data_IF_972400649776
#
_entry.id   IF_972400649776
#
_cell.length_a   1.000
_cell.length_b   1.000
_cell.length_c   1.000
_cell.angle_alpha   90.00
_cell.angle_beta   90.00
_cell.angle_gamma   90.00
#
_symmetry.space_group_name_H-M   'P 1'
#
loop_
_entity.id
_entity.type
_entity.pdbx_description
1 polymer ?
#
# COMPACT_ATOMS: atom_id res chain seq x y z
N UNK A 1 -21.16 3.54 3.28
CA UNK A 1 -19.97 3.99 3.23
C UNK A 1 -20.00 5.29 4.26
N UNK A 2 -19.47 5.34 5.11
CA UNK A 2 -19.32 6.04 6.13
C UNK A 2 -18.83 7.89 6.32
N UNK A 3 -18.14 8.14 4.45
CA UNK A 3 -17.97 9.46 4.26
C UNK A 3 -18.29 9.50 2.70
N UNK A 4 -18.69 11.08 2.50
CA UNK A 4 -19.12 11.25 1.46
C UNK A 4 -18.10 10.67 0.23
N UNK A 5 -16.91 10.76 0.60
CA UNK A 5 -15.79 9.92 -0.57
C UNK A 5 -14.83 9.63 0.27
N UNK A 6 -14.41 8.86 -0.41
CA UNK A 6 -12.91 7.53 0.03
C UNK A 6 -11.78 7.69 -0.95
N UNK A 7 -10.71 8.05 -0.25
CA UNK A 7 -9.51 7.87 -1.05
C UNK A 7 -8.61 6.37 -0.88
N UNK A 8 -8.59 5.44 -2.46
CA UNK A 8 -8.20 4.00 -2.18
C UNK A 8 -6.88 4.47 -2.22
N UNK A 9 -5.40 3.97 -1.32
CA UNK A 9 -4.48 3.83 -2.15
C UNK A 9 -3.89 2.12 -1.89
N UNK A 10 -3.24 1.89 -2.94
CA UNK A 10 -2.37 1.06 -2.56
C UNK A 10 -1.11 0.81 -2.61
N UNK A 11 -0.47 0.41 -1.91
CA UNK A 11 0.68 -0.11 -1.27
C UNK A 11 1.31 -1.48 -0.85
N UNK A 12 2.61 -1.79 -1.75
CA UNK A 12 3.15 -2.54 -1.48
C UNK A 12 4.23 -2.78 -0.53
N UNK A 13 3.98 -3.52 0.51
CA UNK A 13 5.24 -3.41 1.97
C UNK A 13 6.01 -4.70 1.85
N UNK A 14 7.66 -4.00 1.60
CA UNK A 14 8.58 -5.34 1.20
C UNK A 14 9.43 -5.26 2.59
N UNK A 15 9.85 -6.92 2.62
CA UNK A 15 10.50 -6.63 3.93
C UNK A 15 12.50 -6.71 3.47
N UNK A 16 13.50 -5.93 4.35
CA UNK A 16 14.26 -5.54 3.67
C UNK A 16 15.39 -6.77 3.48
N UNK A 17 16.15 -6.60 2.64
CA UNK A 17 17.41 -8.50 2.29
C UNK A 17 17.30 -9.05 3.50
N UNK A 18 18.39 -8.27 4.16
CA UNK A 18 19.13 -8.78 4.96
C UNK A 18 18.20 -7.83 6.50
N UNK A 19 17.03 -8.62 7.38
CA UNK A 19 16.83 -8.56 8.71
C UNK A 19 17.92 -8.66 9.38
N UNK A 20 17.92 -7.74 10.60
CA UNK A 20 19.08 -7.45 11.61
C UNK A 20 19.03 -8.83 12.73
N UNK A 21 19.91 -9.68 13.38
CA UNK A 21 20.25 -10.76 14.16
C UNK A 21 18.86 -10.08 15.15
N UNK A 22 18.95 -9.42 15.40
CA UNK A 22 18.09 -8.59 16.90
C UNK A 22 16.74 -8.93 16.64
N UNK A 23 16.05 -8.59 15.51
CA UNK A 23 14.74 -9.36 15.16
C UNK A 23 14.46 -10.83 15.15
N UNK A 24 14.77 -11.70 16.19
CA UNK A 24 14.77 -12.92 16.81
C UNK A 24 13.62 -13.32 17.11
N UNK A 25 12.43 -12.57 16.89
CA UNK A 25 11.20 -12.62 17.53
C UNK A 25 10.98 -14.28 16.80
N UNK A 26 10.49 -15.17 17.58
CA UNK A 26 10.46 -16.72 17.07
C UNK A 26 9.48 -16.99 15.91
N UNK A 27 8.48 -15.99 15.60
CA UNK A 27 8.00 -15.63 14.32
C UNK A 27 8.03 -14.38 14.17
N UNK A 28 8.23 -13.70 13.72
CA UNK A 28 8.46 -12.14 12.92
C UNK A 28 7.38 -11.81 12.44
N UNK A 29 6.66 -12.56 12.21
CA UNK A 29 5.53 -12.66 10.55
C UNK A 29 4.32 -12.23 11.30
N UNK A 30 4.23 -12.92 12.02
CA UNK A 30 2.54 -12.86 12.56
C UNK A 30 1.87 -11.90 13.38
N UNK A 31 2.44 -10.98 13.46
CA UNK A 31 2.45 -9.44 14.23
C UNK A 31 3.05 -8.58 12.96
N UNK A 32 3.89 -9.21 12.39
CA UNK A 32 4.38 -7.13 12.33
C UNK A 32 3.09 -6.51 11.11
N UNK A 33 2.25 -7.12 10.00
CA UNK A 33 0.74 -6.20 9.40
C UNK A 33 0.46 -5.65 10.54
N UNK A 34 -0.12 -6.40 12.13
CA UNK A 34 -0.81 -5.69 12.68
C UNK A 34 -0.10 -4.59 13.15
N UNK A 35 0.82 -4.78 13.82
CA UNK A 35 1.63 -3.66 14.00
C UNK A 35 1.58 -2.38 13.05
N UNK A 36 2.03 -2.91 11.91
CA UNK A 36 1.86 -1.50 10.79
C UNK A 36 0.96 -0.89 10.79
N UNK A 37 -0.79 -1.78 11.01
CA UNK A 37 -1.99 -0.96 10.90
C UNK A 37 -1.57 -0.18 12.32
N UNK A 38 -1.55 -0.51 13.71
CA UNK A 38 -1.44 0.05 15.07
C UNK A 38 -0.42 1.45 14.63
N UNK A 39 0.50 0.86 13.89
CA UNK A 39 1.50 2.35 13.94
C UNK A 39 0.83 3.33 13.07
N UNK A 40 0.58 2.98 12.28
CA UNK A 40 -0.31 3.97 10.85
C UNK A 40 -0.85 4.63 11.67
N UNK A 41 -2.27 4.08 12.18
CA UNK A 41 -3.45 4.76 12.87
C UNK A 41 -3.42 5.56 13.94
N UNK A 42 -2.12 4.77 14.95
CA UNK A 42 -1.96 6.18 15.80
C UNK A 42 -1.06 7.60 15.30
N UNK A 43 -0.34 7.53 14.09
CA UNK A 43 0.23 8.37 13.60
C UNK A 43 -1.17 9.27 13.05
N UNK A 44 -2.06 8.39 12.29
CA UNK A 44 -2.84 9.64 11.99
C UNK A 44 -3.90 10.16 12.78
N UNK A 45 -3.81 9.45 14.11
CA UNK A 45 -4.84 10.36 15.62
C UNK A 45 -3.89 11.29 15.67
N UNK A 46 -2.76 11.34 15.71
CA UNK A 46 -1.84 11.84 16.08
C UNK A 46 -1.61 13.27 15.38
N UNK A 47 -1.27 13.05 13.77
CA UNK A 47 -1.82 14.26 12.92
C UNK A 47 -3.35 14.86 13.36
N UNK A 48 -4.54 14.26 13.53
CA UNK A 48 -5.45 14.76 13.53
C UNK A 48 -5.78 15.35 15.13
N UNK A 49 -5.09 15.21 15.90
CA UNK A 49 -4.78 15.87 17.22
C UNK A 49 -4.26 17.11 17.14
N UNK A 50 -2.69 17.04 16.78
CA UNK A 50 -1.87 18.46 16.40
C UNK A 50 -2.36 19.51 15.40
N UNK A 51 -3.67 19.10 14.38
CA UNK A 51 -4.19 20.13 13.79
C UNK A 51 -5.78 20.60 14.51
N UNK A 52 -6.35 20.05 15.42
CA UNK A 52 -7.48 20.42 16.13
C UNK A 52 -6.80 21.27 17.31
N UNK A 53 -5.29 21.03 17.82
CA UNK A 53 -4.64 22.11 18.75
C UNK A 53 -4.34 23.45 17.97
N UNK A 54 -3.88 23.39 16.18
CA UNK A 54 -3.55 24.43 15.95
C UNK A 54 -4.82 25.17 15.09
N UNK A 55 -6.37 24.81 16.22
CA UNK A 55 -7.23 25.04 15.50
C UNK A 55 -7.57 25.53 14.23
N UNK A 56 -7.09 24.15 13.48
CA UNK A 56 -7.54 24.25 11.66
C UNK A 56 -8.85 23.21 11.86
N UNK A 57 -9.25 23.20 10.62
CA UNK A 57 -10.49 22.38 10.02
C UNK A 57 -9.99 20.78 10.04
N UNK A 58 -10.66 19.18 11.11
CA UNK A 58 -10.20 18.13 10.90
C UNK A 58 -11.65 17.42 10.18
N UNK A 59 -11.52 17.35 9.40
CA UNK A 59 -12.40 15.80 8.49
C UNK A 59 -12.08 14.71 9.15
N UNK A 60 -13.09 14.07 10.39
CA UNK A 60 -13.12 12.97 10.59
C UNK A 60 -12.91 11.57 9.82
N UNK A 61 -11.67 10.64 10.29
CA UNK A 61 -11.34 9.71 9.18
C UNK A 61 -11.22 8.73 9.92
N UNK A 62 -11.26 7.24 9.55
CA UNK A 62 -11.69 6.40 10.08
C UNK A 62 -10.51 5.45 8.83
N UNK A 63 -9.05 4.64 9.04
CA UNK A 63 -8.47 3.72 8.89
C UNK A 63 -9.56 2.86 8.26
N UNK A 64 -9.72 2.22 6.83
CA UNK A 64 -9.95 1.02 6.67
C UNK A 64 -8.75 0.35 5.89
N UNK A 65 -8.73 -0.76 6.13
CA UNK A 65 -8.13 -1.50 4.83
C UNK A 65 -8.62 -3.27 4.57
N UNK A 66 -7.79 -3.09 3.48
CA UNK A 66 -7.35 -5.09 3.13
C UNK A 66 -6.22 -5.51 2.90
N UNK A 67 -5.76 -6.50 3.11
CA UNK A 67 -4.21 -6.63 3.29
C UNK A 67 -4.34 -8.65 2.26
N UNK A 68 -2.74 -8.17 1.65
CA UNK A 68 -2.69 -9.87 1.34
C UNK A 68 -1.21 -10.35 1.08
N UNK A 69 -0.80 -11.21 1.56
CA UNK A 69 0.66 -12.00 1.68
C UNK A 69 1.17 -12.28 0.55
N UNK A 70 1.90 -12.33 0.07
CA UNK A 70 2.58 -12.86 -1.40
C UNK A 70 4.02 -13.42 -0.96
N UNK A 71 4.17 -14.52 -1.80
CA UNK A 71 5.57 -15.30 -1.96
C UNK A 71 6.03 -14.72 -3.64
N UNK A 72 7.54 -13.63 -3.98
CA UNK A 72 8.16 -13.38 -5.05
C UNK A 72 8.14 -14.80 -5.46
N UNK A 73 7.79 -14.95 -6.61
CA UNK A 73 8.61 -15.95 -7.90
C UNK A 73 9.49 -16.40 -7.94
N UNK A 74 11.02 -15.16 -7.96
CA UNK A 74 12.39 -15.42 -7.98
C UNK A 74 13.10 -16.09 -6.75
N UNK A 75 11.99 -15.42 -5.45
CA UNK A 75 13.42 -15.92 -4.31
C UNK A 75 12.80 -15.77 -3.20
N UNK A 76 10.95 -16.20 -3.65
CA UNK A 76 10.25 -16.81 -2.51
C UNK A 76 10.28 -15.39 -0.87
N UNK A 77 10.62 -14.12 -1.52
CA UNK A 77 10.66 -13.36 -0.46
C UNK A 77 9.16 -12.89 -0.41
N UNK A 78 8.79 -12.88 1.09
CA UNK A 78 7.48 -12.46 1.80
C UNK A 78 7.66 -11.11 1.42
N UNK A 79 5.94 -10.34 0.93
CA UNK A 79 5.11 -9.03 1.02
C UNK A 79 4.28 -9.16 0.96
N UNK A 80 4.03 -8.20 1.82
CA UNK A 80 2.17 -7.37 1.71
C UNK A 80 1.64 -6.63 0.73
N UNK A 81 0.61 -7.17 -0.10
CA UNK A 81 -0.06 -5.76 -1.01
C UNK A 81 -1.37 -5.57 -0.20
N UNK A 82 -1.13 -4.09 -0.17
CA UNK A 82 -2.11 -3.50 1.30
C UNK A 82 -3.28 -2.51 0.56
N UNK A 83 -4.18 -2.46 0.54
CA UNK A 83 -5.44 -1.45 0.16
C UNK A 83 -5.60 -0.50 1.42
N UNK A 84 -5.45 0.64 1.06
CA UNK A 84 -5.80 1.85 2.67
C UNK A 84 -6.95 2.28 1.71
N UNK A 85 -7.73 2.34 2.85
CA UNK A 85 -9.45 3.80 2.54
C UNK A 85 -9.15 4.36 3.63
N UNK A 86 -9.37 5.49 3.29
CA UNK A 86 -9.22 6.66 4.10
C UNK A 86 -10.70 8.18 3.76
N UNK A 87 -11.29 8.98 4.61
CA UNK A 87 -11.97 9.68 4.21
C UNK A 87 -11.20 10.61 3.03
N UNK A 88 -11.40 11.29 1.97
CA UNK A 88 -10.77 11.92 1.04
C UNK A 88 -10.77 13.21 1.51
N UNK A 89 -11.93 13.77 2.08
CA UNK A 89 -11.50 15.19 2.68
C UNK A 89 -10.26 15.62 3.44
N UNK A 90 -9.82 14.46 4.46
CA UNK A 90 -8.81 14.44 4.78
C UNK A 90 -7.84 13.74 4.18
N UNK A 91 -7.52 13.25 3.14
CA UNK A 91 -6.20 12.60 2.64
C UNK A 91 -6.47 12.13 1.01
N UNK A 92 -6.93 13.54 0.44
CA UNK A 92 -6.53 13.57 -1.12
C UNK A 92 -5.44 12.79 -2.00
N UNK A 93 -4.40 13.15 -1.66
CA UNK A 93 -3.40 12.23 -1.96
C UNK A 93 -2.62 11.87 -0.98
N UNK A 94 -1.10 10.85 -1.42
CA UNK A 94 -0.03 10.58 -0.57
C UNK A 94 0.59 12.14 0.21
N UNK A 95 0.56 12.95 -0.45
CA UNK A 95 1.33 14.66 0.07
C UNK A 95 2.66 14.19 -0.33
N UNK A 96 3.58 15.12 -0.14
CA UNK A 96 5.38 15.22 -0.44
C UNK A 96 6.03 14.15 0.29
N UNK A 97 6.48 12.96 -0.36
CA UNK A 97 7.23 12.38 0.25
C UNK A 97 8.45 12.72 1.08
N UNK A 98 8.95 14.11 1.58
CA UNK A 98 9.87 14.27 1.76
C UNK A 98 9.39 15.24 3.01
N UNK A 99 8.25 15.64 3.04
CA UNK A 99 7.16 16.12 4.55
C UNK A 99 6.80 15.14 5.36
N UNK A 100 7.32 15.69 6.91
CA UNK A 100 7.27 14.28 8.05
C UNK A 100 5.88 14.19 8.38
N UNK A 101 4.70 15.00 7.91
CA UNK A 101 3.26 14.94 7.68
C UNK A 101 2.62 14.29 7.09
N UNK A 102 3.33 13.91 5.70
CA UNK A 102 2.54 13.83 4.68
C UNK A 102 1.95 12.15 4.77
N UNK A 103 1.28 11.70 4.40
CA UNK A 103 0.51 10.44 4.43
C UNK A 103 1.73 9.13 3.66
N UNK A 104 2.20 9.80 3.15
CA UNK A 104 3.99 8.31 2.36
C UNK A 104 4.33 8.32 3.26
N UNK A 105 5.22 9.47 3.92
CA UNK A 105 5.77 9.13 5.17
C UNK A 105 5.11 8.51 6.41
N UNK A 106 4.21 8.76 6.72
CA UNK A 106 3.15 8.28 7.66
C UNK A 106 3.39 6.72 7.44
N UNK A 107 2.84 6.18 6.46
CA UNK A 107 2.95 4.78 6.06
C UNK A 107 4.59 4.67 5.89
N UNK A 108 6.14 5.14 5.29
CA UNK A 108 6.70 4.37 5.33
C UNK A 108 7.17 4.52 6.81
N UNK A 109 7.72 5.19 7.78
CA UNK A 109 7.50 5.09 9.13
C UNK A 109 7.13 4.24 9.85
N UNK A 110 5.51 4.08 9.26
CA UNK A 110 4.82 2.82 9.89
C UNK A 110 5.60 1.23 10.01
N UNK A 111 5.66 1.26 8.71
CA UNK A 111 6.15 0.34 8.30
C UNK A 111 7.89 -0.44 8.80
N UNK A 112 8.90 1.04 8.78
CA UNK A 112 9.53 0.80 9.57
C UNK A 112 9.68 0.52 11.18
N UNK A 113 8.65 1.45 11.97
CA UNK A 113 7.91 0.91 13.21
C UNK A 113 7.70 -0.69 13.35
N UNK A 114 6.95 -1.06 11.98
CA UNK A 114 6.51 -2.53 12.38
C UNK A 114 7.35 -3.71 12.32
N UNK A 115 8.68 -3.05 11.63
CA UNK A 115 10.15 -3.98 11.30
C UNK A 115 11.14 -3.61 12.50
N UNK A 116 11.20 -3.05 13.73
CA UNK A 116 12.22 -2.28 14.12
C UNK A 116 12.76 -1.89 13.57
N UNK A 117 12.93 -1.32 12.56
CA UNK A 117 13.87 -0.42 11.86
C UNK A 117 13.76 1.00 12.08
N UNK A 118 15.05 1.82 11.75
CA UNK A 118 15.04 3.21 11.82
C UNK A 118 14.10 4.03 10.61
N UNK A 119 13.88 4.81 10.48
CA UNK A 119 13.52 5.63 9.17
C UNK A 119 14.41 5.50 7.75
N UNK A 120 15.60 5.61 8.16
CA UNK A 120 16.91 5.74 6.77
C UNK A 120 16.63 3.68 6.63
N UNK A 121 16.35 3.12 7.10
CA UNK A 121 16.71 1.95 7.13
C UNK A 121 15.37 1.19 6.26
N UNK A 122 14.16 1.72 6.34
CA UNK A 122 13.08 1.65 5.23
C UNK A 122 12.83 1.80 3.90
N UNK A 123 14.23 2.20 3.51
CA UNK A 123 14.20 2.76 2.23
C UNK A 123 14.06 1.91 0.88
N UNK A 124 12.98 2.62 0.48
CA UNK A 124 12.47 1.31 -1.13
C UNK A 124 11.63 0.40 -0.34
N UNK A 125 11.18 0.16 1.29
CA UNK A 125 10.92 -1.06 1.72
C UNK A 125 9.04 -0.60 1.31
N UNK A 126 8.49 0.84 1.01
CA UNK A 126 7.61 0.94 0.63
C UNK A 126 7.47 1.39 -0.90
N UNK A 127 6.22 0.66 -1.79
CA UNK A 127 6.10 0.52 -2.77
C UNK A 127 4.58 1.16 -3.14
N UNK A 128 4.39 2.42 -3.77
CA UNK A 128 3.12 2.69 -3.69
C UNK A 128 2.84 2.83 -4.93
N UNK A 129 1.77 1.44 -5.61
CA UNK A 129 1.39 1.88 -6.80
C UNK A 129 0.91 2.33 -7.84
N UNK A 130 1.99 3.04 -8.80
CA UNK A 130 0.64 3.64 -9.39
C UNK A 130 -0.67 3.00 -10.50
N UNK A 131 -1.25 3.49 -10.59
CA UNK A 131 -2.42 3.17 -11.72
C UNK A 131 -2.67 3.25 -12.73
N UNK A 132 -1.89 2.19 -13.74
CA UNK A 132 -1.92 2.62 -14.92
C UNK A 132 -2.85 1.95 -15.68
N UNK A 133 -3.89 2.12 -16.42
CA UNK A 133 -5.18 1.28 -16.74
C UNK A 133 -4.71 0.54 -17.89
N UNK A 134 -5.05 -0.47 -17.49
CA UNK A 134 -4.59 -1.83 -18.38
C UNK A 134 -4.34 -2.05 -19.52
N UNK A 135 -3.37 -1.87 -20.26
CA UNK A 135 -3.48 -1.70 -21.74
C UNK A 135 -3.83 -3.09 -22.24
N UNK A 136 -5.10 -3.18 -22.88
CA UNK A 136 -5.59 -4.10 -23.44
C UNK A 136 -4.42 -4.54 -24.23
N UNK A 137 -3.98 -6.04 -24.44
CA UNK A 137 -3.04 -6.78 -25.28
C UNK A 137 -3.38 -6.36 -26.83
N UNK A 138 -2.68 -5.04 -27.45
CA UNK A 138 -2.66 -5.26 -28.81
C UNK A 138 -2.13 -6.94 -29.71
N UNK A 139 -2.69 -7.22 -30.77
CA UNK A 139 -1.96 -8.25 -30.96
C UNK A 139 -0.79 -8.00 -31.63
N UNK A 140 -0.16 -6.88 -31.61
CA UNK A 140 1.30 -6.81 -32.09
C UNK A 140 2.53 -7.23 -31.08
N UNK A 141 2.24 -7.44 -29.75
CA UNK A 141 3.08 -7.75 -28.86
C UNK A 141 3.38 -9.66 -28.99
N UNK A 142 3.36 -10.45 -29.79
CA UNK A 142 3.97 -11.20 -30.35
C UNK A 142 4.94 -11.53 -30.59
N UNK A 143 6.34 -11.36 -29.55
CA UNK A 143 7.79 -11.30 -30.00
C UNK A 143 8.16 -13.36 -30.46
N UNK A 144 8.87 -12.72 -32.15
CA UNK A 144 9.48 -13.29 -32.81
C UNK A 144 11.03 -14.34 -31.51
N UNK A 145 10.71 -15.34 -31.41
CA UNK A 145 12.45 -16.06 -30.85
C UNK A 145 13.33 -16.22 -31.55
N UNK A 146 14.20 -15.61 -31.39
CA UNK A 146 15.49 -16.14 -32.28
C UNK A 146 16.73 -15.15 -31.44
N UNK A 147 17.51 -16.46 -31.14
CA UNK A 147 19.11 -16.13 -30.42
C UNK A 147 19.54 -14.90 -31.42
N UNK A 148 20.39 -14.36 -30.14
CA UNK A 148 22.45 -14.10 -30.19
C UNK A 148 22.70 -13.32 -29.45
N UNK A 149 23.68 -13.60 -28.90
CA UNK A 149 24.77 -12.43 -28.04
C UNK A 149 25.15 -12.06 -28.25
N UNK A 150 26.20 -11.27 -27.95
CA UNK A 150 26.17 -10.16 -27.18
C UNK A 150 27.11 -8.70 -27.53
N UNK A 151 27.44 -7.94 -26.63
CA UNK A 151 28.43 -6.82 -26.29
C UNK A 151 28.01 -5.76 -26.16
N UNK A 152 28.41 -5.13 -25.23
CA UNK A 152 29.12 -3.45 -24.48
C UNK A 152 28.39 -2.56 -25.17
N UNK A 153 28.36 -1.49 -24.00
CA UNK A 153 28.67 -0.21 -24.15
C UNK A 153 27.47 0.56 -23.60
N UNK A 154 27.52 1.84 -22.59
CA UNK A 154 27.11 2.93 -22.31
C UNK A 154 26.06 3.43 -21.55
N UNK A 155 26.25 3.20 -20.51
CA UNK A 155 24.74 3.86 -19.58
C UNK A 155 24.53 5.83 -19.95
N UNK A 156 23.46 5.97 -20.50
CA UNK A 156 22.73 7.23 -20.15
C UNK A 156 21.80 7.44 -21.05
N UNK A 157 20.72 7.02 -20.28
CA UNK A 157 19.08 7.15 -20.38
C UNK A 157 19.08 8.48 -19.29
N UNK A 158 18.65 9.15 -20.01
CA UNK A 158 18.48 10.30 -18.86
C UNK A 158 16.86 10.58 -19.88
N UNK A 159 15.98 9.85 -19.29
CA UNK A 159 14.86 9.54 -19.69
C UNK A 159 14.08 11.31 -18.61
N UNK A 160 13.84 12.20 -19.37
CA UNK A 160 13.21 13.27 -18.93
C UNK A 160 12.03 12.79 -18.16
N UNK A 161 12.08 13.09 -16.49
CA UNK A 161 10.76 13.10 -15.69
C UNK A 161 9.86 13.97 -16.31
N UNK A 162 8.68 13.27 -16.54
CA UNK A 162 7.45 14.09 -16.92
C UNK A 162 6.67 14.68 -15.64
N UNK A 163 6.72 16.23 -15.60
CA UNK A 163 5.67 16.96 -14.09
C UNK A 163 4.81 16.48 -13.71
N UNK A 164 4.74 15.35 -13.87
CA UNK A 164 3.29 14.81 -13.16
C UNK A 164 4.10 14.67 -11.32
N UNK A 165 3.01 15.56 -10.32
CA UNK A 165 3.47 15.12 -9.53
C UNK A 165 3.29 13.72 -8.59
N UNK A 166 4.16 13.35 -8.26
CA UNK A 166 4.55 11.83 -7.86
C UNK A 166 3.30 11.05 -6.96
N UNK A 167 2.09 12.06 -6.23
CA UNK A 167 1.16 11.27 -5.49
C UNK A 167 0.05 11.14 -6.55
N UNK A 168 0.02 11.59 -7.42
CA UNK A 168 -2.15 12.05 -7.90
C UNK A 168 -2.44 10.53 -8.68
N UNK A 169 -1.68 9.68 -8.95
CA UNK A 169 -1.59 8.35 -9.85
C UNK A 169 -1.55 7.18 -8.66
N UNK A 170 -1.28 7.75 -7.70
CA UNK A 170 -1.40 6.37 -6.32
C UNK A 170 -2.67 6.56 -5.84
N UNK A 171 -3.25 7.23 -6.26
CA UNK A 171 -4.98 7.41 -5.18
C UNK A 171 -6.06 7.49 -6.72
N UNK A 172 -7.24 6.64 -6.08
CA UNK A 172 -7.76 6.50 -6.18
C UNK A 172 -9.28 7.41 -5.68
N UNK A 173 -10.00 8.49 -6.10
CA UNK A 173 -10.87 8.49 -5.02
C UNK A 173 -12.50 8.04 -5.63
N UNK A 174 -13.29 7.13 -4.50
CA UNK A 174 -14.59 6.85 -4.89
C UNK A 174 -15.54 7.81 -4.05
N UNK A 175 -16.50 8.20 -4.80
CA UNK A 175 -17.36 8.88 -4.29
C UNK A 175 -18.79 8.10 -4.32
N UNK A 176 -19.95 8.34 -2.61
CA UNK A 176 -20.80 8.03 -3.43
C UNK A 176 -21.88 7.96 -4.47
N UNK A 177 -22.30 6.74 -5.16
CA UNK A 177 -22.87 6.09 -6.16
C UNK A 177 -22.30 6.24 -7.18
N UNK A 178 -20.47 6.33 -7.24
CA UNK A 178 -20.11 6.62 -8.52
C UNK A 178 -19.75 4.61 -8.77
N UNK A 179 -20.19 4.71 -9.48
CA UNK A 179 -20.23 2.81 -9.82
C UNK A 179 -18.89 2.48 -10.66
N UNK A 180 -18.43 3.54 -11.58
CA UNK A 180 -17.00 3.32 -12.45
C UNK A 180 -15.64 2.99 -11.42
N UNK A 181 -15.94 4.26 -10.22
CA UNK A 181 -14.81 4.36 -9.35
C UNK A 181 -14.89 3.34 -8.46
N UNK A 182 -16.02 2.60 -8.24
CA UNK A 182 -16.20 1.44 -7.55
C UNK A 182 -15.97 -0.16 -8.22
N UNK A 183 -16.35 0.35 -9.61
CA UNK A 183 -15.85 -1.43 -10.39
C UNK A 183 -14.14 -1.22 -10.40
N UNK A 184 -13.49 -0.07 -10.67
CA UNK A 184 -12.44 0.19 -11.02
C UNK A 184 -11.54 -0.53 -9.86
N UNK A 185 -12.42 0.03 -8.54
CA UNK A 185 -11.18 -0.35 -6.79
C UNK A 185 -11.82 -2.22 -6.60
N UNK A 186 -12.88 -2.48 -7.21
CA UNK A 186 -13.43 -4.05 -7.32
C UNK A 186 -12.21 -5.08 -7.84
N UNK A 187 -11.77 -4.03 -9.27
CA UNK A 187 -10.95 -5.26 -10.17
C UNK A 187 -9.36 -5.07 -9.39
N UNK A 188 -8.91 -3.57 -8.78
CA UNK A 188 -7.82 -3.84 -7.72
C UNK A 188 -8.00 -4.16 -6.82
N UNK A 189 -8.72 -4.52 -6.43
CA UNK A 189 -8.90 -5.68 -4.86
C UNK A 189 -9.01 -7.18 -5.14
N UNK A 190 -9.49 -7.63 -6.35
CA UNK A 190 -9.89 -8.87 -6.83
C UNK A 190 -8.52 -9.40 -7.63
N UNK A 191 -7.18 -8.35 -8.04
CA UNK A 191 -5.75 -8.75 -8.16
C UNK A 191 -5.33 -9.19 -7.68
N UNK A 192 -5.69 -8.56 -6.15
CA UNK A 192 -4.40 -9.04 -4.72
C UNK A 192 -4.84 -10.59 -4.27
N UNK A 193 -6.07 -11.11 -4.47
CA UNK A 193 -6.88 -12.06 -4.31
C UNK A 193 -6.30 -13.05 -5.08
N UNK A 194 -5.80 -13.08 -6.38
CA UNK A 194 -5.29 -14.13 -7.12
C UNK A 194 -4.44 -15.55 -5.86
N UNK A 195 -5.34 -16.35 -6.44
CA UNK A 195 -4.94 -17.62 -5.23
C UNK A 195 -3.36 -18.23 -5.99
N UNK A 196 -3.14 -17.68 -7.11
CA UNK A 196 -1.96 -18.68 -8.13
C UNK A 196 -0.53 -17.64 -7.18
N UNK A 197 -0.55 -16.93 -6.32
CA UNK A 197 0.32 -16.24 -5.90
C UNK A 197 0.49 -16.49 -4.05
N UNK A 198 -0.66 -17.32 -3.96
CA UNK A 198 -0.58 -17.42 -2.15
C UNK A 198 -0.31 -19.17 -1.58
N UNK A 199 1.17 -19.07 -1.83
CA UNK A 199 1.71 -20.02 -1.20
C UNK A 199 1.22 -20.77 0.31
N UNK A 200 0.98 -21.43 0.62
CA UNK A 200 0.83 -22.15 2.21
C UNK A 200 2.21 -22.55 2.14
N UNK A 201 2.63 -21.74 3.45
CA UNK A 201 4.54 -21.94 4.01
C UNK A 201 4.05 -23.14 5.14
N UNK A 202 3.00 -23.48 5.19
CA UNK A 202 2.82 -24.56 6.51
C UNK A 202 2.53 -23.61 8.25
N UNK A 203 3.10 -21.93 8.02
CA UNK A 203 3.13 -21.47 9.15
C UNK A 203 1.58 -21.57 9.66
N UNK A 204 0.74 -21.67 9.20
CA UNK A 204 -1.13 -21.50 9.76
C UNK A 204 -0.98 -20.30 9.58
N UNK A 205 -0.78 -19.45 9.04
CA UNK A 205 -0.60 -17.79 9.09
C UNK A 205 -1.55 -17.21 8.14
N UNK A 206 -2.18 -16.49 8.31
CA UNK A 206 -3.28 -15.75 7.29
C UNK A 206 -2.91 -15.25 6.26
N UNK A 207 -2.94 -15.92 5.16
CA UNK A 207 -2.62 -14.75 3.95
C UNK A 207 -3.73 -13.61 3.47
N UNK A 208 -4.54 -13.18 4.09
CA UNK A 208 -5.05 -12.37 3.59
C UNK A 208 -5.88 -11.64 5.41
N UNK A 209 -6.37 -10.12 4.88
CA UNK A 209 -6.96 -9.65 6.26
C UNK A 209 -7.89 -8.70 6.46
N UNK A 210 -8.79 -8.26 6.49
CA UNK A 210 -9.31 -6.79 6.70
C UNK A 210 -9.71 -6.12 7.50
N UNK A 211 -9.65 -4.68 7.90
CA UNK A 211 -10.19 -3.90 9.31
C UNK A 211 -12.04 -4.51 9.76
N UNK A 212 -12.35 -4.95 10.54
CA UNK A 212 -13.24 -4.85 10.72
C UNK A 212 -14.84 -3.97 10.65
N UNK A 213 -15.71 -4.18 10.34
CA UNK A 213 -16.65 -3.30 9.47
C UNK A 213 -16.83 -2.20 11.07
N UNK A 214 -17.96 -1.10 10.70
CA UNK A 214 -18.16 -0.58 11.66
C UNK A 214 -19.49 -1.68 12.41
N UNK A 215 -19.48 -2.02 14.05
CA UNK A 215 -19.84 -2.89 14.26
C UNK A 215 -22.18 -2.58 14.01
N UNK A 216 -22.68 -3.90 13.69
CA UNK A 216 -23.80 -3.27 13.42
C UNK A 216 -24.48 -2.56 15.02
N UNK A 217 -24.68 -2.03 14.28
CA UNK A 217 -25.71 -1.35 16.20
C UNK A 217 -26.79 -2.61 16.08
N UNK A 218 -26.57 -3.78 16.97
CA UNK A 218 -27.66 -4.68 16.65
C UNK A 218 -28.91 -3.27 17.90
N UNK A 219 -29.72 -3.39 17.21
CA UNK A 219 -30.94 -2.46 17.31
C UNK A 219 -31.76 -3.26 18.51
N UNK A 220 -31.48 -3.18 20.15
CA UNK A 220 -31.78 -3.58 20.54
C UNK A 220 -33.35 -3.29 20.47
N UNK A 221 -34.04 -4.65 20.65
CA UNK A 221 -35.45 -5.52 20.75
C UNK A 221 -35.62 -4.95 22.34
#
# INVERSE_FOLDING_TARGET
>A
MQHRAVSLIRVDLRFPEYMPVTIMDPDPDSAVISRFFASLKAKIQAYQRKKRWANQRVHATSLRYFWCREFGKMYGRKHYHVILLLNKDTWCSLGDFSEPSSLATMIQEAWCSALHLEPWQGDGLVHFSRWTPSRKPTSSDARPSSDDTPLSGGCSDTRKASDKKPGEAAVLWIKRGDVEALQKARNRASYLVKYETKQHDGSGQRNYGCSRGPGRLLDGR
#
